data_IF_704515965246
#
_entry.id   IF_704515965246
#
_cell.length_a   1.000
_cell.length_b   1.000
_cell.length_c   1.000
_cell.angle_alpha   90.00
_cell.angle_beta   90.00
_cell.angle_gamma   90.00
#
_symmetry.space_group_name_H-M   'P 1'
#
loop_
_entity.id
_entity.type
_entity.pdbx_description
1 polymer ?
#
# COMPACT_ATOMS: atom_id res chain seq x y z
N UNK A 1 10.53 0.14 -6.69
CA UNK A 1 9.11 1.06 -5.87
C UNK A 1 8.37 1.52 -6.49
N UNK A 2 8.32 2.10 -7.98
CA UNK A 2 7.05 2.29 -9.31
C UNK A 2 6.37 1.18 -9.28
N UNK A 3 6.48 0.01 -9.79
CA UNK A 3 5.67 -1.04 -9.60
C UNK A 3 5.25 -1.35 -8.29
N UNK A 4 5.73 -1.62 -7.33
CA UNK A 4 5.56 -2.08 -5.98
C UNK A 4 4.19 -1.26 -5.69
N UNK A 5 4.26 0.74 -5.81
CA UNK A 5 3.31 1.15 -5.65
C UNK A 5 1.99 1.36 -6.21
N UNK A 6 2.46 0.38 -7.80
CA UNK A 6 1.12 0.23 -8.38
C UNK A 6 0.26 -0.96 -8.19
N UNK A 7 0.85 -1.90 -7.42
CA UNK A 7 0.53 -3.11 -6.82
C UNK A 7 -0.13 -3.11 -5.67
N UNK A 8 0.45 -1.97 -4.92
CA UNK A 8 -0.56 -1.62 -3.36
C UNK A 8 -1.63 -1.28 -4.05
N UNK A 9 -1.73 0.11 -4.58
CA UNK A 9 -2.67 0.62 -4.62
C UNK A 9 -4.11 -0.18 -5.50
N UNK A 10 -3.39 -1.14 -6.26
CA UNK A 10 -4.69 -2.45 -7.09
C UNK A 10 -4.90 -2.82 -5.95
N UNK A 11 -4.29 -3.58 -4.85
CA UNK A 11 -4.47 -4.15 -3.66
C UNK A 11 -5.80 -3.44 -2.87
N UNK A 12 -5.42 -1.95 -2.53
CA UNK A 12 -6.06 -0.91 -1.72
C UNK A 12 -7.89 -0.82 -2.45
N UNK A 13 -7.81 -0.76 -3.92
CA UNK A 13 -8.88 -0.58 -4.45
C UNK A 13 -9.32 -1.34 -4.96
N UNK A 14 -9.68 -2.62 -4.93
CA UNK A 14 -10.02 -3.99 -5.04
C UNK A 14 -11.46 -4.32 -4.97
N UNK A 15 -12.13 -3.73 -4.18
CA UNK A 15 -13.61 -3.72 -4.18
C UNK A 15 -14.22 -2.17 -3.40
N UNK A 16 -15.22 -1.22 -3.47
CA UNK A 16 -15.52 0.04 -2.83
C UNK A 16 -16.05 -0.29 -1.21
N UNK A 17 -15.04 -1.52 -0.27
CA UNK A 17 -15.29 -1.15 0.78
C UNK A 17 -14.95 -0.27 1.40
N UNK A 18 -15.87 0.73 0.95
CA UNK A 18 -16.35 2.39 2.31
C UNK A 18 -16.21 1.62 3.69
N UNK A 19 -15.67 2.67 4.53
CA UNK A 19 -14.94 2.85 5.68
C UNK A 19 -14.47 1.91 6.75
N UNK A 20 -13.07 2.02 6.65
CA UNK A 20 -12.52 1.26 8.12
C UNK A 20 -11.66 0.36 7.60
N UNK A 21 -11.66 -0.66 6.19
CA UNK A 21 -10.77 -1.58 5.82
C UNK A 21 -10.01 -1.34 5.08
N UNK A 22 -8.65 -1.09 4.57
CA UNK A 22 -7.85 -1.18 3.41
C UNK A 22 -7.69 -2.08 2.70
N UNK A 23 -8.12 -3.24 3.28
CA UNK A 23 -7.82 -4.47 2.54
C UNK A 23 -9.20 -5.23 2.45
N UNK A 24 -9.33 -6.21 1.43
CA UNK A 24 -10.73 -7.13 0.91
C UNK A 24 -10.26 -8.72 2.08
N UNK A 25 -11.14 -8.70 2.91
CA UNK A 25 -10.89 -10.15 4.03
C UNK A 25 -10.24 -11.41 3.38
N UNK A 26 -10.43 -10.91 2.10
CA UNK A 26 -9.28 -12.24 1.21
C UNK A 26 -7.78 -12.37 0.81
N UNK A 27 -7.75 -11.04 1.36
CA UNK A 27 -6.32 -10.79 1.14
C UNK A 27 -5.84 -11.31 2.45
N UNK A 28 -4.33 -11.84 2.41
CA UNK A 28 -3.72 -12.84 3.36
C UNK A 28 -3.30 -11.89 4.24
N UNK A 29 -2.79 -12.22 5.37
CA UNK A 29 -2.06 -11.43 6.59
C UNK A 29 -1.27 -10.55 6.20
N UNK A 30 -0.43 -11.71 5.64
CA UNK A 30 1.09 -11.94 5.13
C UNK A 30 1.46 -10.43 3.95
N UNK A 31 0.22 -10.88 3.16
CA UNK A 31 0.02 -9.93 2.00
C UNK A 31 -0.36 -8.21 2.31
N UNK A 32 -1.09 -7.93 3.16
CA UNK A 32 -1.83 -7.02 3.76
C UNK A 32 -0.82 -6.56 4.29
N UNK A 33 -0.22 -6.84 5.21
CA UNK A 33 1.14 -6.35 6.03
C UNK A 33 2.61 -6.20 5.07
N UNK A 34 3.17 -6.82 4.23
CA UNK A 34 3.73 -6.57 3.34
C UNK A 34 3.69 -5.49 2.60
N UNK A 35 2.11 -5.36 1.80
CA UNK A 35 1.67 -3.74 1.90
C UNK A 35 1.53 -2.74 2.73
N UNK A 36 1.23 -2.56 3.74
CA UNK A 36 1.60 -1.70 4.72
C UNK A 36 2.78 -1.60 4.70
N UNK A 37 4.38 -2.22 5.13
CA UNK A 37 5.43 -1.83 5.56
C UNK A 37 6.02 -1.27 3.97
N UNK A 38 5.93 -1.79 2.83
CA UNK A 38 6.22 -1.24 1.34
C UNK A 38 5.83 0.37 1.07
N UNK A 39 4.59 0.29 1.86
CA UNK A 39 4.03 2.12 1.69
C UNK A 39 4.60 2.83 2.32
N UNK A 40 5.14 2.80 3.78
CA UNK A 40 6.12 2.95 4.60
C UNK A 40 7.55 3.41 3.98
N UNK A 41 8.08 2.37 3.29
CA UNK A 41 9.39 3.08 2.38
C UNK A 41 9.31 3.82 1.32
N UNK A 42 8.13 3.68 0.38
CA UNK A 42 7.83 4.51 -0.40
C UNK A 42 7.30 6.05 0.15
N UNK A 43 6.92 6.08 1.11
CA UNK A 43 6.65 7.36 1.06
C UNK A 43 7.87 8.04 2.35
N UNK A 44 9.00 7.64 2.93
CA UNK A 44 9.98 7.86 3.44
C UNK A 44 10.77 7.93 2.18
N UNK A 45 10.63 7.39 1.29
CA UNK A 45 11.74 7.68 -0.23
C UNK A 45 11.32 8.75 -0.77
N UNK A 46 10.06 9.12 -0.86
CA UNK A 46 8.97 10.09 -1.49
C UNK A 46 9.25 11.58 -0.23
N UNK A 47 9.22 11.50 0.87
CA UNK A 47 9.92 12.24 1.94
C UNK A 47 11.68 13.12 1.43
N UNK A 48 12.37 11.93 1.16
CA UNK A 48 13.71 12.10 0.95
C UNK A 48 13.79 12.97 -0.08
N UNK A 49 13.32 12.57 -1.19
CA UNK A 49 12.81 13.24 -2.62
C UNK A 49 12.24 15.00 -2.51
N UNK A 50 11.83 15.29 -1.47
CA UNK A 50 11.24 16.01 -1.42
C UNK A 50 11.55 17.26 -1.00
N UNK A 51 12.63 16.30 0.06
CA UNK A 51 13.79 17.35 1.11
C UNK A 51 14.71 18.29 0.38
N UNK A 52 15.07 17.79 -0.74
CA UNK A 52 16.38 18.13 -1.67
C UNK A 52 15.98 18.63 -2.57
#
# INVERSE_FOLDING_TARGET
MFNTAIGINKLRNKQGTGHGRPWLPTIKESEAKAAIEMAGVISSYMIDKLSN
#
